data_IF_280255665350
#
_entry.id   IF_280255665350
#
_cell.length_a   1.000
_cell.length_b   1.000
_cell.length_c   1.000
_cell.angle_alpha   90.00
_cell.angle_beta   90.00
_cell.angle_gamma   90.00
#
_symmetry.space_group_name_H-M   'P 1'
#
loop_
_entity.id
_entity.type
_entity.pdbx_description
1 polymer ?
#
# COMPACT_ATOMS: atom_id res chain seq x y z
N UNK A 1 -24.58 -29.88 -33.75
CA UNK A 1 -23.37 -30.51 -33.77
C UNK A 1 -21.96 -29.31 -33.46
N UNK A 2 -21.70 -29.20 -32.41
CA UNK A 2 -20.61 -28.02 -31.36
C UNK A 2 -19.42 -28.25 -32.26
N UNK A 3 -18.98 -26.81 -32.73
CA UNK A 3 -18.04 -26.60 -32.78
C UNK A 3 -17.06 -25.46 -31.78
N UNK A 4 -17.18 -25.55 -30.51
CA UNK A 4 -16.88 -24.77 -29.46
C UNK A 4 -15.51 -24.88 -29.96
N UNK A 5 -14.72 -23.50 -30.88
CA UNK A 5 -13.21 -23.18 -30.88
C UNK A 5 -12.81 -23.44 -29.81
N UNK A 6 -12.17 -24.48 -29.38
CA UNK A 6 -11.55 -24.92 -28.23
C UNK A 6 -9.70 -23.39 -28.91
N UNK A 7 -10.15 -22.63 -27.93
CA UNK A 7 -8.86 -21.93 -28.11
C UNK A 7 -7.80 -22.58 -27.37
N UNK A 8 -6.45 -22.31 -28.03
CA UNK A 8 -5.27 -23.42 -28.08
C UNK A 8 -4.84 -23.22 -26.43
N UNK A 9 -4.54 -24.46 -26.17
CA UNK A 9 -3.74 -23.98 -24.40
C UNK A 9 -2.73 -23.50 -24.49
N UNK A 10 -1.96 -22.63 -25.28
CA UNK A 10 -1.39 -22.00 -25.60
C UNK A 10 -1.54 -20.50 -24.97
N UNK A 11 -2.75 -20.17 -25.15
CA UNK A 11 -3.59 -18.58 -24.74
C UNK A 11 -3.40 -19.02 -22.97
N UNK A 12 -4.18 -20.40 -22.42
CA UNK A 12 -4.16 -20.18 -21.19
C UNK A 12 -2.61 -20.19 -20.63
N UNK A 13 -1.73 -20.94 -21.68
CA UNK A 13 -0.13 -21.32 -21.20
C UNK A 13 0.74 -19.98 -20.96
N UNK A 14 -0.08 -18.65 -21.74
CA UNK A 14 0.72 -17.41 -21.57
C UNK A 14 0.93 -17.42 -20.04
N UNK A 15 2.63 -17.51 -20.42
CA UNK A 15 2.88 -16.79 -18.28
C UNK A 15 2.10 -15.49 -18.72
N UNK A 16 1.06 -15.43 -17.63
CA UNK A 16 0.76 -14.02 -16.78
C UNK A 16 2.23 -13.47 -16.97
N UNK A 17 2.44 -11.78 -18.08
CA UNK A 17 4.09 -11.81 -17.86
C UNK A 17 4.31 -11.44 -16.90
N UNK A 18 5.49 -12.32 -16.50
CA UNK A 18 7.11 -11.78 -16.49
C UNK A 18 7.14 -10.88 -16.73
N UNK A 19 6.48 -9.66 -15.68
CA UNK A 19 6.95 -8.75 -15.03
C UNK A 19 8.23 -8.86 -13.74
N UNK A 20 9.30 -8.82 -14.19
CA UNK A 20 10.96 -9.00 -14.27
C UNK A 20 10.48 -9.28 -12.79
N UNK A 21 10.98 -10.28 -12.02
CA UNK A 21 11.28 -10.78 -10.71
C UNK A 21 12.61 -9.42 -10.17
N UNK A 22 13.04 -8.54 -11.30
CA UNK A 22 14.17 -8.05 -10.81
C UNK A 22 13.16 -6.94 -9.89
N UNK A 23 13.83 -7.36 -8.65
CA UNK A 23 13.44 -5.76 -7.41
C UNK A 23 13.64 -4.53 -7.96
N UNK A 24 14.11 -4.29 -9.27
CA UNK A 24 14.96 -3.17 -9.64
C UNK A 24 13.67 -2.02 -10.80
N UNK A 25 12.31 -2.80 -10.99
CA UNK A 25 11.61 -2.18 -11.52
C UNK A 25 10.68 -1.17 -10.76
N UNK A 26 10.99 0.07 -10.70
CA UNK A 26 9.91 0.97 -10.04
C UNK A 26 8.34 0.87 -9.88
N UNK A 27 7.97 0.74 -10.86
CA UNK A 27 6.61 -0.12 -11.16
C UNK A 27 6.22 -0.94 -10.54
N UNK A 28 7.12 -2.03 -10.43
CA UNK A 28 7.21 -3.52 -9.39
C UNK A 28 7.14 -2.84 -8.02
N UNK A 29 8.26 -2.44 -7.31
CA UNK A 29 8.16 -1.36 -6.58
C UNK A 29 6.69 -0.71 -5.41
N UNK A 30 6.45 -0.11 -6.64
CA UNK A 30 4.64 0.37 -6.23
C UNK A 30 4.02 -0.47 -6.07
N UNK A 31 3.64 -1.64 -7.04
CA UNK A 31 2.60 -2.41 -6.68
C UNK A 31 3.16 -2.98 -5.51
N UNK A 32 3.93 -3.65 -5.31
CA UNK A 32 4.81 -4.18 -4.12
C UNK A 32 4.36 -3.29 -2.95
N UNK A 33 4.67 -2.10 -2.62
CA UNK A 33 3.90 -1.15 -1.81
C UNK A 33 3.16 -1.06 -1.67
N UNK A 34 2.20 -0.91 -2.97
CA UNK A 34 0.33 -1.10 -2.98
C UNK A 34 0.11 -2.40 -2.26
N UNK A 35 0.42 -3.17 -2.42
CA UNK A 35 -0.65 -4.96 -2.13
C UNK A 35 -0.05 -5.00 -0.46
N UNK A 36 1.23 -4.40 0.00
CA UNK A 36 1.76 -4.00 1.43
C UNK A 36 0.66 -3.01 2.03
N UNK A 37 0.62 -2.10 1.63
CA UNK A 37 -0.55 -1.40 2.32
C UNK A 37 -1.54 -1.55 2.43
N UNK A 38 -2.52 -2.18 1.56
CA UNK A 38 -3.51 -2.43 1.44
C UNK A 38 -3.76 -4.03 2.51
N UNK A 39 -2.55 -4.29 2.76
CA UNK A 39 -2.45 -5.73 3.62
C UNK A 39 -2.36 -4.95 5.00
N UNK A 40 -1.28 -3.86 5.24
CA UNK A 40 -1.23 -3.38 6.49
C UNK A 40 -2.84 -2.66 6.92
N UNK A 41 -3.43 -2.05 6.11
CA UNK A 41 -4.89 -1.44 6.47
C UNK A 41 -5.80 -2.52 6.86
N UNK A 42 -5.81 -3.84 6.05
CA UNK A 42 -6.87 -5.01 6.74
C UNK A 42 -6.27 -5.65 7.91
N UNK A 43 -4.75 -5.35 8.36
CA UNK A 43 -4.33 -5.59 9.89
C UNK A 43 -4.80 -4.78 10.85
N UNK A 44 -4.90 -3.50 10.35
CA UNK A 44 -5.27 -2.21 11.36
C UNK A 44 -6.67 -2.23 11.40
N UNK A 45 -7.36 -2.66 10.56
CA UNK A 45 -8.88 -2.81 10.69
C UNK A 45 -9.74 -4.21 11.43
N UNK A 46 -8.53 -4.99 11.14
CA UNK A 46 -8.67 -6.56 12.39
C UNK A 46 -8.67 -6.14 13.52
N UNK A 47 -7.29 -5.23 13.62
CA UNK A 47 -6.88 -4.92 14.88
C UNK A 47 -8.03 -4.31 15.94
N UNK A 48 -8.08 -5.16 17.84
CA UNK A 48 -8.54 -4.13 18.74
C UNK A 48 -8.44 -2.92 18.35
N UNK A 49 -9.92 -2.18 18.87
CA UNK A 49 -9.22 -1.01 18.93
C UNK A 49 -8.45 -0.57 20.26
N UNK A 50 -7.68 0.78 19.92
CA UNK A 50 -6.76 0.65 21.08
C UNK A 50 -6.03 -0.09 21.53
N UNK A 51 -5.54 -1.04 20.97
CA UNK A 51 -4.48 -1.97 20.98
C UNK A 51 -3.34 -2.05 20.56
N UNK A 52 -2.09 -2.72 20.94
CA UNK A 52 -0.34 -2.23 20.77
C UNK A 52 -0.86 -2.78 18.97
N UNK A 53 -1.25 -3.77 18.54
CA UNK A 53 -1.59 -4.42 17.41
C UNK A 53 -1.86 -3.35 16.33
N UNK A 54 -2.95 -3.20 16.57
CA UNK A 54 -3.67 -1.60 15.93
C UNK A 54 -2.76 -0.49 15.68
N UNK A 55 -1.86 -0.24 16.89
CA UNK A 55 -1.20 1.26 16.78
C UNK A 55 0.64 0.59 16.11
N UNK A 56 1.00 -0.74 15.96
CA UNK A 56 1.95 -1.49 14.91
C UNK A 56 1.54 -1.39 13.66
N UNK A 57 0.36 -1.82 13.77
CA UNK A 57 -0.74 -1.50 12.21
C UNK A 57 -0.10 -0.41 11.15
N UNK A 58 -0.80 0.74 12.50
CA UNK A 58 -1.13 1.70 11.73
C UNK A 58 0.17 2.26 11.31
N UNK A 59 1.13 2.49 12.18
CA UNK A 59 2.76 2.25 11.83
C UNK A 59 3.43 2.41 10.90
N UNK A 60 3.17 0.72 10.37
CA UNK A 60 3.36 -0.18 9.51
C UNK A 60 2.73 0.90 8.04
N UNK A 61 1.54 1.10 8.16
CA UNK A 61 -0.05 2.09 6.86
C UNK A 61 1.04 3.03 6.68
N UNK A 62 1.11 3.53 7.67
CA UNK A 62 2.76 5.36 7.64
C UNK A 62 3.48 5.41 6.83
N UNK A 63 4.17 4.18 7.10
CA UNK A 63 5.92 3.95 6.59
C UNK A 63 5.38 3.66 5.49
N UNK A 64 4.55 2.54 4.78
CA UNK A 64 4.48 2.26 3.53
C UNK A 64 4.11 3.53 2.61
N UNK A 65 2.89 3.57 3.25
CA UNK A 65 2.17 5.57 2.25
C UNK A 65 3.46 5.75 2.18
N UNK A 66 4.27 6.46 3.02
CA UNK A 66 5.28 7.53 2.39
C UNK A 66 6.57 6.55 1.62
N UNK A 67 6.48 5.36 1.60
CA UNK A 67 7.69 5.11 0.59
C UNK A 67 6.81 4.88 -0.81
N UNK A 68 5.65 4.61 -0.52
CA UNK A 68 4.43 4.80 -2.06
C UNK A 68 4.64 6.25 -2.90
N UNK A 69 4.48 7.22 -1.92
CA UNK A 69 4.36 8.87 -1.98
C UNK A 69 5.56 9.19 -2.88
N UNK A 70 6.87 8.47 -2.62
CA UNK A 70 7.94 8.42 -2.35
C UNK A 70 8.48 8.04 -4.15
N UNK A 71 7.71 6.93 -4.64
CA UNK A 71 7.89 6.59 -6.11
C UNK A 71 6.71 7.11 -6.80
N UNK A 72 5.96 8.00 -5.94
CA UNK A 72 4.64 8.18 -7.49
C UNK A 72 4.91 9.58 -7.66
N UNK A 73 4.63 9.99 -9.26
CA UNK A 73 4.01 11.18 -9.27
C UNK A 73 3.56 12.51 -8.68
N UNK A 74 3.97 13.59 -8.50
CA UNK A 74 3.31 14.39 -7.50
C UNK A 74 1.94 14.74 -7.51
N UNK A 75 0.69 14.36 -9.41
CA UNK A 75 -0.52 14.40 -9.52
C UNK A 75 -0.90 13.28 -8.76
N UNK A 76 0.05 11.96 -8.91
CA UNK A 76 -0.37 10.89 -8.50
C UNK A 76 -0.59 10.65 -7.14
N UNK A 77 0.43 10.80 -6.72
CA UNK A 77 0.45 11.19 -4.62
C UNK A 77 -0.93 12.15 -4.12
N UNK A 78 -1.47 13.32 -5.08
CA UNK A 78 -2.40 13.54 -4.19
C UNK A 78 -3.36 13.25 -4.76
N UNK A 79 -3.69 11.95 -5.80
CA UNK A 79 -5.23 10.96 -5.59
C UNK A 79 -4.83 9.87 -4.58
N UNK A 80 -4.60 9.70 -3.93
CA UNK A 80 -4.26 8.83 -3.12
C UNK A 80 -5.60 8.72 -1.75
N UNK A 81 -6.09 8.30 -1.23
CA UNK A 81 -7.11 7.76 -0.46
C UNK A 81 -6.71 8.49 0.54
N UNK A 82 -6.63 9.37 1.43
CA UNK A 82 -6.98 9.53 3.02
C UNK A 82 -6.45 8.57 3.78
N UNK A 83 -5.48 8.51 4.64
CA UNK A 83 -4.79 7.68 5.63
C UNK A 83 -6.11 7.67 6.69
N UNK A 84 -6.53 6.40 7.36
CA UNK A 84 -7.16 6.45 8.26
C UNK A 84 -6.47 6.79 9.71
N UNK A 85 -7.37 7.54 10.13
CA UNK A 85 -6.74 8.40 11.60
C UNK A 85 -6.15 7.30 12.79
N UNK A 86 -4.81 8.18 13.13
CA UNK A 86 -3.72 7.42 13.90
C UNK A 86 -4.86 7.04 15.45
N UNK A 87 -4.55 5.70 16.11
CA UNK A 87 -5.63 5.39 17.16
C UNK A 87 -4.88 5.82 18.11
N UNK A 88 -5.42 6.58 19.48
CA UNK A 88 -4.64 7.20 20.86
C UNK A 88 -3.37 6.09 20.75
N UNK A 89 -2.85 6.99 21.01
CA UNK A 89 -1.53 6.51 21.90
C UNK A 89 -0.58 6.19 20.71
N UNK A 90 -0.60 5.82 19.54
CA UNK A 90 0.69 5.33 18.47
C UNK A 90 1.75 6.70 17.92
N UNK A 91 0.89 7.95 18.34
CA UNK A 91 2.15 8.86 18.07
C UNK A 91 2.47 9.64 19.62
N UNK A 92 4.01 9.30 19.16
CA UNK A 92 4.87 10.19 20.12
C UNK A 92 3.91 11.61 20.35
N UNK A 93 4.26 12.45 21.87
CA UNK A 93 4.03 13.78 21.73
C UNK A 93 4.60 14.68 20.49
N UNK A 94 5.88 14.10 20.09
CA UNK A 94 6.40 15.10 19.03
C UNK A 94 5.63 14.77 17.78
N UNK A 95 4.99 13.83 17.44
CA UNK A 95 4.40 13.70 16.41
C UNK A 95 3.37 14.13 15.84
N UNK A 96 2.45 13.97 17.21
CA UNK A 96 0.94 15.11 17.09
C UNK A 96 1.77 16.34 16.95
N UNK A 97 2.71 17.05 17.50
CA UNK A 97 2.56 18.10 17.58
C UNK A 97 3.13 18.44 16.18
N UNK A 98 4.25 17.59 15.34
CA UNK A 98 4.37 17.95 14.20
C UNK A 98 3.33 17.76 12.72
N UNK A 99 2.06 17.07 13.37
CA UNK A 99 0.65 16.83 12.30
C UNK A 99 0.31 18.08 12.65
N UNK A 100 0.07 18.72 13.77
CA UNK A 100 -0.53 20.14 14.48
C UNK A 100 0.09 21.13 13.65
N UNK A 101 1.37 21.28 13.55
CA UNK A 101 2.04 21.97 12.87
C UNK A 101 2.17 22.06 11.28
N UNK A 102 1.61 21.29 10.95
CA UNK A 102 1.87 21.11 9.22
C UNK A 102 3.27 20.61 8.96
N UNK A 103 4.18 20.38 9.57
CA UNK A 103 5.62 20.38 8.97
C UNK A 103 5.80 18.64 9.03
N UNK A 104 4.89 18.15 7.62
CA UNK A 104 5.75 17.11 6.61
C UNK A 104 5.35 16.83 6.12
N UNK A 105 5.26 17.85 4.99
CA UNK A 105 5.42 18.34 3.21
C UNK A 105 6.67 19.33 3.48
N UNK A 106 8.00 18.45 3.16
CA UNK A 106 8.96 18.91 2.53
C UNK A 106 9.59 18.07 1.84
#
# INVERSE_FOLDING_TARGET
MDEKAALPEEALRRPWHGASDRGTDPAVAAIRLHRAEVEALIAFRRASPGSEDQARAWRRLAALREKRVALLPAADAARLPPLPAAPAGTLSAWQKLRRRLGLGRG
#
